data_IF_674163871467
#
_entry.id   IF_674163871467
#
_cell.length_a   1.000
_cell.length_b   1.000
_cell.length_c   1.000
_cell.angle_alpha   90.00
_cell.angle_beta   90.00
_cell.angle_gamma   90.00
#
_symmetry.space_group_name_H-M   'P 1'
#
loop_
_entity.id
_entity.type
_entity.pdbx_description
1 polymer ?
#
# COMPACT_ATOMS: atom_id res chain seq x y z
N UNK A 1 34.00 43.68 24.76
CA UNK A 1 33.14 42.73 25.44
C UNK A 1 32.36 43.12 26.58
N UNK A 2 33.28 43.26 27.72
CA UNK A 2 33.18 44.13 29.17
C UNK A 2 31.74 44.43 29.28
N UNK A 3 31.84 46.02 28.20
CA UNK A 3 30.53 46.50 28.14
C UNK A 3 29.14 46.16 27.97
N UNK A 4 29.29 45.04 27.01
CA UNK A 4 28.42 44.68 26.30
C UNK A 4 27.74 43.30 27.75
N UNK A 5 28.37 42.81 28.47
CA UNK A 5 27.99 41.27 29.58
C UNK A 5 27.99 42.35 30.46
N UNK A 6 28.07 43.44 31.26
CA UNK A 6 27.53 44.17 32.20
C UNK A 6 26.39 45.04 31.57
N UNK A 7 25.98 45.00 30.66
CA UNK A 7 24.47 45.68 29.82
C UNK A 7 23.73 44.23 30.54
N UNK A 8 24.08 43.15 29.53
CA UNK A 8 23.14 42.01 29.95
C UNK A 8 22.69 41.43 31.35
N UNK A 9 23.39 42.19 32.12
CA UNK A 9 23.67 41.27 33.60
C UNK A 9 22.37 41.94 34.45
N UNK A 10 22.24 43.09 33.81
CA UNK A 10 21.29 44.19 34.14
C UNK A 10 19.84 44.10 34.00
N UNK A 11 19.26 43.35 32.80
CA UNK A 11 17.88 42.86 32.79
C UNK A 11 18.26 40.92 32.70
N UNK A 12 18.76 39.95 33.58
CA UNK A 12 18.58 38.81 33.16
C UNK A 12 17.90 38.26 33.17
N UNK A 13 16.29 38.65 33.68
CA UNK A 13 14.98 37.97 34.06
C UNK A 13 14.10 38.66 32.75
N UNK A 14 14.20 39.31 31.65
CA UNK A 14 14.25 39.78 30.52
C UNK A 14 14.52 39.12 29.26
N UNK A 15 16.11 38.88 29.71
CA UNK A 15 16.90 38.26 28.41
C UNK A 15 16.44 36.93 28.83
N UNK A 16 16.56 36.24 29.72
CA UNK A 16 16.13 34.75 29.95
C UNK A 16 14.58 34.46 29.12
N UNK A 17 13.67 35.32 29.77
CA UNK A 17 12.62 35.43 28.79
C UNK A 17 12.52 35.20 27.35
N UNK A 18 13.28 36.50 27.06
CA UNK A 18 13.44 35.99 25.18
C UNK A 18 14.09 35.04 25.03
N UNK A 19 15.11 35.06 25.46
CA UNK A 19 15.64 33.41 25.15
C UNK A 19 14.99 32.21 24.79
N UNK A 20 14.22 32.17 26.18
CA UNK A 20 12.91 31.28 26.33
C UNK A 20 11.85 31.25 25.30
N UNK A 21 11.58 32.43 24.78
CA UNK A 21 10.21 32.65 23.86
C UNK A 21 10.93 31.99 22.57
N UNK A 22 12.29 32.87 22.11
CA UNK A 22 13.00 32.35 20.63
C UNK A 22 12.96 30.72 20.88
N UNK A 23 13.49 29.95 21.97
CA UNK A 23 13.47 28.91 21.77
C UNK A 23 12.22 28.26 21.55
N UNK A 24 11.38 28.28 22.62
CA UNK A 24 10.16 28.02 21.73
C UNK A 24 9.42 28.04 20.76
N UNK A 25 9.75 29.14 19.89
CA UNK A 25 9.22 29.32 18.84
C UNK A 25 9.85 28.60 17.56
N UNK A 26 11.28 28.14 17.76
CA UNK A 26 12.36 27.22 17.30
C UNK A 26 12.09 26.28 17.41
N UNK A 27 11.87 25.32 18.60
CA UNK A 27 11.12 24.06 18.95
C UNK A 27 9.38 23.77 18.57
N UNK A 28 9.14 24.78 18.65
CA UNK A 28 7.40 24.56 17.98
C UNK A 28 7.68 24.35 16.18
N UNK A 29 8.74 25.15 15.81
CA UNK A 29 8.24 25.09 14.03
C UNK A 29 9.61 23.75 14.12
N UNK A 30 10.13 23.37 14.57
CA UNK A 30 11.55 22.09 14.33
C UNK A 30 10.34 20.66 14.63
N UNK A 31 9.54 20.65 15.65
CA UNK A 31 8.59 19.65 15.66
C UNK A 31 7.42 19.57 14.19
N UNK A 32 7.36 20.61 14.18
CA UNK A 32 6.10 20.78 12.69
C UNK A 32 6.69 20.14 11.33
N UNK A 33 8.00 20.16 11.43
CA UNK A 33 8.88 20.20 10.21
C UNK A 33 9.58 19.26 10.48
N UNK A 34 9.82 18.24 11.41
CA UNK A 34 10.49 17.14 11.49
C UNK A 34 9.25 16.00 11.39
N UNK A 35 9.92 14.52 10.67
CA UNK A 35 9.23 13.72 10.28
C UNK A 35 9.96 12.32 10.79
N UNK A 36 9.77 11.43 11.01
CA UNK A 36 10.12 10.13 11.74
C UNK A 36 10.26 9.30 9.96
N UNK A 37 11.34 8.99 9.47
CA UNK A 37 11.97 8.38 8.34
C UNK A 37 11.41 6.52 8.76
N UNK A 38 10.40 6.07 8.51
CA UNK A 38 10.09 4.37 8.66
C UNK A 38 10.27 3.35 7.62
N UNK A 39 10.74 4.09 6.71
CA UNK A 39 10.83 3.17 5.28
C UNK A 39 12.49 2.68 5.92
N UNK A 40 12.69 1.37 5.41
CA UNK A 40 13.55 0.56 5.60
C UNK A 40 14.92 0.85 4.58
N UNK A 41 13.99 0.78 3.54
CA UNK A 41 14.96 1.13 1.80
C UNK A 41 15.29 2.06 1.94
N UNK A 42 14.72 3.28 2.77
CA UNK A 42 15.48 4.67 2.98
C UNK A 42 17.34 4.78 3.51
N UNK A 43 17.14 3.49 4.55
CA UNK A 43 18.15 3.43 5.43
C UNK A 43 19.20 2.66 4.54
N UNK A 44 19.28 2.28 3.18
CA UNK A 44 20.12 1.82 2.63
C UNK A 44 20.90 2.49 1.49
N UNK A 45 21.91 2.22 0.81
CA UNK A 45 22.78 3.36 0.10
C UNK A 45 22.32 3.02 -1.26
N UNK A 46 21.57 4.04 -1.36
CA UNK A 46 20.36 4.42 -3.03
C UNK A 46 21.14 4.15 -4.16
N UNK A 47 22.60 4.41 -4.08
CA UNK A 47 23.65 4.39 -5.17
C UNK A 47 24.51 2.86 -5.00
N UNK A 48 23.76 2.19 -4.62
CA UNK A 48 24.40 0.58 -5.01
C UNK A 48 23.46 0.17 -5.99
N UNK A 49 24.77 -0.68 -6.59
CA UNK A 49 23.89 -1.57 -7.60
C UNK A 49 23.04 -2.00 -8.16
N UNK A 50 22.49 -2.77 -6.81
CA UNK A 50 21.22 -3.56 -6.98
C UNK A 50 19.92 -2.80 -6.97
N UNK A 51 20.19 -2.09 -6.14
CA UNK A 51 19.11 -1.16 -6.07
C UNK A 51 18.71 -0.34 -6.92
N UNK A 52 19.68 0.30 -7.63
CA UNK A 52 19.20 0.72 -9.18
C UNK A 52 19.00 -0.13 -9.94
N UNK A 53 19.37 -1.53 -9.93
CA UNK A 53 18.62 -2.28 -10.89
C UNK A 53 17.29 -2.54 -10.77
N UNK A 54 17.17 -2.96 -9.63
CA UNK A 54 15.68 -3.24 -8.88
C UNK A 54 14.79 -1.69 -9.03
N UNK A 55 14.79 -0.28 -9.38
CA UNK A 55 13.87 0.17 -9.22
C UNK A 55 13.77 0.15 -10.96
N UNK A 56 14.81 0.45 -11.68
CA UNK A 56 14.97 0.10 -12.70
C UNK A 56 13.99 -1.11 -13.68
N UNK A 57 13.82 -2.40 -12.55
CA UNK A 57 13.05 -3.17 -12.77
C UNK A 57 11.54 -2.85 -12.53
N UNK A 58 11.29 -2.63 -11.34
CA UNK A 58 10.07 -2.04 -11.24
C UNK A 58 9.63 -0.98 -11.74
N UNK A 59 10.13 0.43 -12.42
CA UNK A 59 9.83 1.05 -13.73
C UNK A 59 9.37 0.48 -14.62
N UNK A 60 10.40 -0.74 -15.04
CA UNK A 60 10.27 -1.01 -16.64
C UNK A 60 8.90 -2.42 -16.60
N UNK A 61 9.09 -2.75 -15.52
CA UNK A 61 7.84 -4.14 -14.92
C UNK A 61 6.48 -3.75 -14.13
N UNK A 62 6.09 -2.52 -13.95
CA UNK A 62 5.31 -1.72 -13.29
C UNK A 62 5.28 -2.88 -12.19
N UNK A 63 6.32 -3.65 -11.33
CA UNK A 63 6.29 -4.05 -10.31
C UNK A 63 5.58 -3.48 -9.01
N UNK A 64 4.18 -3.80 -8.87
CA UNK A 64 3.88 -2.73 -6.94
C UNK A 64 4.02 -4.14 -6.42
N UNK A 65 4.24 -3.28 -4.53
CA UNK A 65 3.91 -4.06 -3.85
C UNK A 65 2.61 -4.41 -3.60
N UNK A 66 2.31 -5.76 -3.46
CA UNK A 66 1.15 -6.51 -3.55
C UNK A 66 0.75 -7.47 -2.29
N UNK A 67 -0.39 -7.30 -1.86
CA UNK A 67 -1.10 -7.54 -0.41
C UNK A 67 -1.65 -8.87 -1.05
N UNK A 68 -1.31 -10.39 -0.53
CA UNK A 68 -1.96 -11.63 -0.88
C UNK A 68 -2.81 -11.56 -0.14
N UNK A 69 -4.33 -12.13 -0.56
CA UNK A 69 -5.34 -12.43 0.73
C UNK A 69 -5.23 -14.02 0.54
N UNK A 70 -5.06 -14.87 1.35
CA UNK A 70 -5.56 -16.11 1.17
C UNK A 70 -6.84 -16.57 1.87
N UNK A 71 -7.88 -17.40 0.97
CA UNK A 71 -8.84 -17.79 1.84
C UNK A 71 -9.07 -19.14 1.44
N UNK A 72 -8.87 -19.84 3.41
CA UNK A 72 -9.19 -21.36 3.07
C UNK A 72 -10.30 -21.98 3.58
N UNK A 73 -11.10 -22.72 2.85
CA UNK A 73 -12.06 -23.69 3.44
C UNK A 73 -11.65 -25.03 3.40
N UNK A 74 -12.20 -25.65 4.31
CA UNK A 74 -12.18 -27.32 4.90
C UNK A 74 -12.18 -28.68 3.56
N UNK A 75 -13.44 -27.74 3.43
CA UNK A 75 -14.25 -29.13 2.19
C UNK A 75 -14.39 -28.73 0.58
N UNK A 76 -13.58 -27.81 0.13
CA UNK A 76 -13.64 -26.84 -0.96
C UNK A 76 -13.61 -25.54 -1.01
N UNK A 77 -13.10 -24.83 -2.22
CA UNK A 77 -13.38 -23.35 -2.38
C UNK A 77 -14.76 -23.27 -3.55
N UNK A 78 -14.96 -24.99 -4.50
CA UNK A 78 -16.39 -24.79 -5.28
C UNK A 78 -17.45 -24.57 -4.74
N UNK A 79 -17.90 -23.91 -4.02
CA UNK A 79 -19.42 -23.87 -3.25
C UNK A 79 -20.07 -22.15 -3.35
N UNK A 80 -21.47 -21.88 -3.12
CA UNK A 80 -21.56 -20.63 -3.61
C UNK A 80 -21.17 -19.39 -2.80
N UNK A 81 -21.17 -19.76 -1.54
CA UNK A 81 -20.18 -19.42 -0.04
C UNK A 81 -19.19 -18.81 -0.38
N UNK A 82 -18.23 -19.81 -0.42
CA UNK A 82 -16.99 -18.94 -1.22
C UNK A 82 -16.60 -18.40 -2.18
N UNK A 83 -17.21 -18.89 -3.04
CA UNK A 83 -17.20 -17.73 -4.24
C UNK A 83 -18.08 -16.57 -4.31
N UNK A 84 -18.66 -16.45 -3.62
CA UNK A 84 -19.51 -15.18 -3.18
C UNK A 84 -18.43 -14.76 -2.11
N UNK A 85 -18.15 -15.20 -1.10
CA UNK A 85 -16.99 -14.34 -0.37
C UNK A 85 -16.13 -14.00 -1.06
N UNK A 86 -15.44 -14.41 -2.00
CA UNK A 86 -14.12 -13.99 -2.99
C UNK A 86 -14.55 -12.76 -3.66
N UNK A 87 -15.94 -12.90 -4.55
CA UNK A 87 -16.32 -11.35 -5.05
C UNK A 87 -17.07 -10.18 -4.22
N UNK A 88 -17.22 -10.65 -2.71
CA UNK A 88 -17.26 -9.31 -2.11
C UNK A 88 -16.36 -8.90 -1.29
N UNK A 89 -15.32 -9.47 -0.82
CA UNK A 89 -14.08 -9.06 -0.57
C UNK A 89 -13.22 -8.21 -1.75
N UNK A 90 -13.46 -8.88 -2.84
CA UNK A 90 -12.69 -8.68 -4.25
C UNK A 90 -13.82 -6.80 -4.98
N UNK A 91 -14.91 -6.90 -4.54
CA UNK A 91 -15.48 -5.32 -5.00
C UNK A 91 -15.75 -4.70 -3.53
N UNK A 92 -15.27 -5.10 -2.27
CA UNK A 92 -14.43 -4.23 -1.20
C UNK A 92 -13.75 -3.70 -1.38
N UNK A 93 -12.71 -4.13 -2.01
CA UNK A 93 -11.07 -3.73 -2.26
C UNK A 93 -11.31 -2.76 -3.11
N UNK A 94 -12.29 -2.92 -4.65
CA UNK A 94 -12.48 -1.69 -5.04
C UNK A 94 -13.02 -0.70 -4.79
N UNK A 95 -13.74 -0.89 -4.25
CA UNK A 95 -14.45 0.64 -3.71
C UNK A 95 -13.86 1.51 -2.71
N UNK A 96 -12.30 0.86 -2.00
CA UNK A 96 -11.30 1.81 -1.51
C UNK A 96 -11.29 2.87 -2.73
N UNK A 97 -10.66 3.92 -1.67
CA UNK A 97 -10.15 5.02 -2.70
C UNK A 97 -8.75 5.04 -2.62
N UNK A 98 -8.12 3.98 -1.99
CA UNK A 98 -6.69 3.64 -1.96
C UNK A 98 -6.10 3.03 -2.74
N UNK A 99 -6.92 2.14 -3.44
CA UNK A 99 -6.89 0.80 -4.46
C UNK A 99 -7.50 1.46 -5.66
N UNK A 100 -6.36 0.91 -6.95
CA UNK A 100 -7.16 0.79 -8.47
C UNK A 100 -7.42 -0.22 -8.79
N UNK A 101 -8.78 -0.14 -9.48
CA UNK A 101 -9.92 -0.72 -9.07
C UNK A 101 -9.43 -2.21 -10.38
N UNK A 102 -8.23 -1.84 -11.08
CA UNK A 102 -7.96 -2.49 -12.16
C UNK A 102 -6.50 -3.86 -11.65
N UNK A 103 -6.38 -3.08 -10.41
CA UNK A 103 -5.47 -3.92 -9.36
C UNK A 103 -5.61 -4.58 -8.67
N UNK A 104 -6.77 -5.08 -8.60
CA UNK A 104 -7.56 -6.30 -7.62
C UNK A 104 -7.41 -7.11 -8.52
N UNK A 105 -6.65 -8.35 -8.27
CA UNK A 105 -6.95 -9.48 -9.17
C UNK A 105 -7.23 -10.91 -7.74
N UNK A 106 -8.75 -11.07 -8.26
CA UNK A 106 -9.29 -12.32 -7.66
C UNK A 106 -9.89 -13.84 -8.45
N UNK A 107 -10.06 -14.70 -8.28
CA UNK A 107 -11.06 -15.44 -9.02
C UNK A 107 -12.31 -14.73 -9.69
N UNK A 108 -13.04 -13.98 -9.00
CA UNK A 108 -14.02 -13.03 -9.67
C UNK A 108 -13.48 -12.42 -11.11
N UNK A 109 -12.35 -11.79 -11.01
CA UNK A 109 -11.77 -10.89 -12.25
C UNK A 109 -10.72 -11.76 -12.68
N UNK A 110 -10.73 -13.13 -12.60
CA UNK A 110 -9.97 -13.90 -13.32
C UNK A 110 -10.60 -14.30 -14.82
N UNK A 111 -9.73 -14.62 -15.82
CA UNK A 111 -10.39 -15.09 -17.12
C UNK A 111 -9.33 -16.40 -17.05
N UNK A 112 -10.35 -17.47 -17.84
CA UNK A 112 -10.30 -18.81 -18.34
C UNK A 112 -10.26 -18.39 -19.36
N UNK A 113 -8.94 -19.12 -19.69
CA UNK A 113 -8.26 -19.03 -21.10
C UNK A 113 -8.20 -20.74 -21.66
N UNK A 114 -8.89 -20.99 -23.16
CA UNK A 114 -8.55 -22.09 -23.34
C UNK A 114 -8.32 -21.98 -24.82
N UNK A 115 -7.53 -23.26 -25.26
CA UNK A 115 -7.09 -23.06 -26.64
C UNK A 115 -8.28 -24.10 -27.45
N UNK A 116 -9.04 -23.59 -28.71
CA UNK A 116 -9.25 -24.19 -29.33
C UNK A 116 -9.11 -24.63 -30.42
N UNK A 117 -9.58 -25.25 -32.05
CA UNK A 117 -9.25 -25.66 -33.08
C UNK A 117 -9.33 -24.77 -33.70
N UNK A 118 -10.00 -23.06 -33.45
CA UNK A 118 -10.45 -22.25 -34.62
C UNK A 118 -9.44 -21.04 -33.78
N UNK A 119 -8.59 -21.08 -32.83
CA UNK A 119 -7.81 -20.19 -31.95
C UNK A 119 -7.88 -20.55 -30.07
N UNK A 120 -8.16 -19.29 -29.69
CA UNK A 120 -8.75 -18.81 -28.30
C UNK A 120 -9.73 -18.41 -27.61
N UNK A 121 -10.38 -19.15 -26.64
CA UNK A 121 -11.57 -18.66 -26.04
C UNK A 121 -11.40 -18.01 -24.66
N UNK A 122 -11.74 -17.03 -24.63
CA UNK A 122 -11.22 -16.44 -23.41
C UNK A 122 -12.68 -16.14 -22.18
N UNK A 123 -12.97 -16.84 -21.64
CA UNK A 123 -13.87 -16.53 -20.74
C UNK A 123 -13.65 -16.17 -19.26
N UNK A 124 -15.03 -15.25 -18.81
CA UNK A 124 -14.70 -15.20 -17.30
C UNK A 124 -14.70 -16.12 -16.70
N UNK A 125 -13.47 -16.18 -15.77
CA UNK A 125 -13.67 -17.69 -14.49
C UNK A 125 -15.16 -17.82 -13.97
N UNK A 126 -15.72 -16.89 -13.38
CA UNK A 126 -17.19 -16.89 -13.02
C UNK A 126 -17.71 -15.76 -13.08
N UNK A 127 -18.95 -14.99 -13.76
CA UNK A 127 -19.34 -13.19 -13.51
C UNK A 127 -20.66 -13.19 -12.46
N UNK A 128 -21.48 -14.50 -12.17
CA UNK A 128 -22.52 -14.62 -11.21
C UNK A 128 -21.98 -15.86 -10.15
N UNK A 129 -22.24 -15.42 -8.81
CA UNK A 129 -21.84 -16.54 -7.77
C UNK A 129 -22.92 -17.75 -8.34
N UNK A 130 -22.11 -18.96 -8.90
CA UNK A 130 -23.20 -20.07 -9.37
C UNK A 130 -24.03 -20.71 -7.89
N UNK A 131 -24.86 -20.80 -7.88
CA UNK A 131 -25.98 -21.49 -6.76
C UNK A 131 -26.61 -23.33 -7.06
N UNK A 132 -26.29 -23.45 -8.37
CA UNK A 132 -26.60 -24.78 -8.62
C UNK A 132 -25.39 -25.50 -8.87
N UNK A 133 -25.61 -27.19 -8.64
CA UNK A 133 -24.63 -28.37 -8.44
C UNK A 133 -24.17 -28.05 -9.86
N UNK A 134 -24.54 -27.99 -11.25
CA UNK A 134 -24.21 -28.25 -12.17
C UNK A 134 -23.20 -27.27 -12.29
N UNK A 135 -23.68 -25.69 -12.25
CA UNK A 135 -22.82 -24.64 -12.98
C UNK A 135 -21.39 -24.70 -11.82
N UNK A 136 -21.50 -25.35 -10.70
CA UNK A 136 -20.12 -25.34 -9.38
C UNK A 136 -19.32 -26.54 -9.91
N UNK A 137 -19.98 -27.48 -10.70
CA UNK A 137 -19.70 -28.93 -11.66
C UNK A 137 -18.62 -28.12 -12.75
N UNK A 138 -19.09 -27.53 -13.24
CA UNK A 138 -18.98 -26.72 -14.66
C UNK A 138 -17.44 -25.73 -14.32
N UNK A 139 -17.59 -24.94 -13.32
CA UNK A 139 -16.29 -24.70 -12.77
C UNK A 139 -15.09 -25.34 -12.25
N UNK A 140 -15.08 -26.66 -12.38
CA UNK A 140 -13.84 -27.78 -11.50
C UNK A 140 -13.52 -28.18 -12.78
N UNK A 141 -14.46 -28.30 -13.38
CA UNK A 141 -13.26 -28.95 -15.11
C UNK A 141 -12.56 -27.85 -16.11
#
# INVERSE_FOLDING_TARGET
MEKILKQTLKYPYWILLVILIISAVFFSKMIENSRMETDLDEYMPQDHPAFVYSDQAEEWFNIKDGIIVAVENKNNIYNEETLNKIKELTKTFQHLPQIEKADVTSLYTADNIVGTEDGMDVKAFYKKTPSSAEDLNELRE
#
